data_IF_656803724678
#
_entry.id   IF_656803724678
#
_cell.length_a   1.000
_cell.length_b   1.000
_cell.length_c   1.000
_cell.angle_alpha   90.00
_cell.angle_beta   90.00
_cell.angle_gamma   90.00
#
_symmetry.space_group_name_H-M   'P 1'
#
loop_
_entity.id
_entity.type
_entity.pdbx_description
1 polymer ?
#
# COMPACT_ATOMS: atom_id res chain seq x y z
N UNK A 1 -14.20 -22.14 -12.75
CA UNK A 1 -14.71 -20.31 -12.87
C UNK A 1 -14.28 -19.76 -14.08
N UNK A 2 -14.62 -18.79 -14.73
CA UNK A 2 -13.85 -17.52 -15.16
C UNK A 2 -12.72 -17.27 -14.48
N UNK A 3 -11.64 -16.56 -14.64
CA UNK A 3 -11.05 -16.28 -14.46
C UNK A 3 -11.09 -15.27 -13.70
N UNK A 4 -12.25 -14.10 -14.29
CA UNK A 4 -12.03 -12.56 -13.99
C UNK A 4 -13.68 -12.81 -12.87
N UNK A 5 -14.35 -13.81 -12.33
CA UNK A 5 -15.31 -13.88 -11.25
C UNK A 5 -14.17 -14.41 -9.91
N UNK A 6 -12.89 -14.74 -10.72
CA UNK A 6 -12.36 -15.08 -9.11
C UNK A 6 -11.90 -14.04 -8.86
N UNK A 7 -11.24 -13.08 -9.64
CA UNK A 7 -10.30 -12.05 -9.45
C UNK A 7 -11.47 -11.07 -8.97
N UNK A 8 -12.35 -10.58 -9.16
CA UNK A 8 -13.54 -9.58 -8.79
C UNK A 8 -13.94 -10.26 -7.46
N UNK A 9 -14.13 -11.63 -6.99
CA UNK A 9 -14.28 -12.26 -5.72
C UNK A 9 -13.44 -11.98 -4.59
N UNK A 10 -12.81 -11.84 -5.30
CA UNK A 10 -11.05 -11.59 -4.19
C UNK A 10 -10.86 -10.19 -3.72
N UNK A 11 -11.40 -9.56 -5.19
CA UNK A 11 -11.11 -7.91 -5.38
C UNK A 11 -11.83 -7.42 -4.27
N UNK A 12 -13.37 -7.62 -3.86
CA UNK A 12 -14.35 -7.05 -3.18
C UNK A 12 -14.22 -7.18 -1.88
N UNK A 13 -13.31 -8.54 -1.57
CA UNK A 13 -13.29 -8.34 -0.09
C UNK A 13 -11.58 -7.61 0.62
N UNK A 14 -10.98 -7.69 -0.71
CA UNK A 14 -9.60 -6.53 -0.23
C UNK A 14 -10.10 -5.35 -0.31
N UNK A 15 -11.26 -4.64 -1.43
CA UNK A 15 -11.68 -3.63 -1.56
C UNK A 15 -12.83 -3.46 -0.31
N UNK A 16 -13.30 -4.52 0.62
CA UNK A 16 -14.13 -4.56 1.71
C UNK A 16 -13.15 -3.96 3.18
N UNK A 17 -11.87 -4.59 3.22
CA UNK A 17 -11.57 -4.51 4.07
C UNK A 17 -10.55 -3.07 3.85
N UNK A 18 -10.14 -2.66 3.02
CA UNK A 18 -9.22 -1.53 2.85
C UNK A 18 -9.37 -0.10 1.71
N UNK A 19 -11.08 -0.58 1.36
CA UNK A 19 -11.00 0.76 0.16
C UNK A 19 -12.74 0.83 0.42
N UNK A 20 -13.23 0.26 1.26
CA UNK A 20 -15.14 0.32 1.19
C UNK A 20 -14.89 1.62 2.60
N UNK A 21 -14.84 1.03 3.80
CA UNK A 21 -14.59 2.39 4.66
C UNK A 21 -14.22 3.53 4.35
N UNK A 22 -13.13 3.80 3.95
CA UNK A 22 -13.12 5.43 3.51
C UNK A 22 -13.35 6.05 2.75
N UNK A 23 -13.68 5.11 1.58
CA UNK A 23 -15.14 5.72 0.55
C UNK A 23 -16.35 6.44 0.70
N UNK A 24 -17.24 5.11 2.16
CA UNK A 24 -17.91 5.58 2.70
C UNK A 24 -17.78 7.12 3.65
N UNK A 25 -16.72 7.32 4.47
CA UNK A 25 -16.56 8.41 5.32
C UNK A 25 -16.24 9.24 4.02
N UNK A 26 -15.83 8.96 2.55
CA UNK A 26 -15.48 10.51 1.84
C UNK A 26 -16.59 10.79 1.08
N UNK A 27 -17.89 9.74 1.17
CA UNK A 27 -19.13 10.38 0.83
C UNK A 27 -19.57 11.12 1.63
N UNK A 28 -19.99 10.50 3.21
CA UNK A 28 -20.47 11.50 3.84
C UNK A 28 -19.99 12.53 4.23
N UNK A 29 -18.84 12.38 4.44
CA UNK A 29 -17.64 14.27 4.30
C UNK A 29 -17.88 14.95 3.29
N UNK A 30 -18.33 14.35 2.22
CA UNK A 30 -18.09 15.51 0.78
C UNK A 30 -16.85 15.78 0.38
N UNK A 31 -15.61 14.79 1.11
CA UNK A 31 -14.35 14.79 0.40
C UNK A 31 -13.99 14.17 -0.65
N UNK A 32 -13.41 14.42 -1.55
CA UNK A 32 -12.78 14.00 -2.80
C UNK A 32 -11.63 13.45 -2.41
N UNK A 33 -11.15 12.32 -3.22
CA UNK A 33 -10.01 11.69 -3.37
C UNK A 33 -8.58 12.47 -2.98
N UNK A 34 -8.92 13.23 -4.29
CA UNK A 34 -7.68 14.16 -4.75
C UNK A 34 -7.19 15.14 -3.46
N UNK A 35 -8.41 15.47 -2.67
CA UNK A 35 -7.62 16.36 -1.61
C UNK A 35 -6.90 15.62 -0.37
N UNK A 36 -6.87 14.18 -0.91
CA UNK A 36 -5.73 13.92 0.28
C UNK A 36 -4.44 13.94 -0.56
N UNK A 37 -4.26 14.32 -1.73
CA UNK A 37 -3.09 14.51 -2.11
C UNK A 37 -2.34 13.87 -3.34
N UNK A 38 -3.39 13.64 -3.73
CA UNK A 38 -3.32 12.99 -5.29
C UNK A 38 -2.53 13.92 -6.69
N UNK A 39 -1.88 14.62 -6.11
CA UNK A 39 -1.50 15.96 -7.27
C UNK A 39 -0.66 15.73 -8.30
N UNK A 40 -0.63 16.07 -9.14
CA UNK A 40 0.91 15.88 -10.41
C UNK A 40 2.01 16.48 -9.87
N UNK A 41 2.03 18.04 -9.33
CA UNK A 41 2.75 18.59 -8.66
C UNK A 41 3.79 17.78 -7.75
N UNK A 42 5.10 17.58 -7.65
CA UNK A 42 6.19 16.99 -6.45
C UNK A 42 5.79 15.59 -6.72
N UNK A 43 4.83 14.68 -7.65
CA UNK A 43 4.36 13.53 -7.75
C UNK A 43 5.76 12.34 -7.74
N UNK A 44 6.66 12.79 -8.60
CA UNK A 44 8.23 12.13 -9.17
C UNK A 44 8.83 11.94 -7.67
N UNK A 45 8.81 13.71 -7.14
CA UNK A 45 9.50 13.26 -5.50
C UNK A 45 9.14 12.55 -4.95
N UNK A 46 7.70 12.51 -4.58
CA UNK A 46 7.30 11.63 -3.79
C UNK A 46 7.03 9.95 -3.95
N UNK A 47 7.26 9.79 -5.06
CA UNK A 47 7.76 8.27 -5.46
C UNK A 47 8.95 7.75 -5.17
N UNK A 48 9.88 9.41 -5.40
CA UNK A 48 11.76 8.67 -5.34
C UNK A 48 11.66 8.59 -3.88
N UNK A 49 11.46 9.35 -3.20
CA UNK A 49 11.18 9.29 -1.54
C UNK A 49 10.52 8.01 -0.75
N UNK A 50 9.55 7.52 -1.80
CA UNK A 50 8.68 6.31 -1.06
C UNK A 50 9.59 5.38 -1.47
N UNK A 51 9.93 4.80 -2.81
CA UNK A 51 10.57 3.88 -3.04
C UNK A 51 12.11 3.63 -2.08
N UNK A 52 12.70 4.97 -1.57
CA UNK A 52 13.83 4.75 -1.16
C UNK A 52 13.68 4.05 0.27
N UNK A 53 12.27 4.25 1.43
CA UNK A 53 12.00 3.32 2.29
C UNK A 53 11.78 1.74 2.19
N UNK A 54 11.44 1.70 0.72
CA UNK A 54 11.24 0.33 0.52
C UNK A 54 12.58 -0.51 0.27
N UNK A 55 13.69 0.37 0.13
CA UNK A 55 14.97 -0.61 -0.09
C UNK A 55 15.65 -1.45 0.93
N UNK A 56 14.81 -1.01 2.28
CA UNK A 56 15.39 -1.87 3.51
C UNK A 56 15.28 -3.36 3.26
N UNK A 57 13.46 -3.23 2.87
CA UNK A 57 13.19 -4.59 2.53
C UNK A 57 12.97 -5.65 1.58
N UNK A 58 13.66 -4.64 0.35
CA UNK A 58 14.36 -5.49 -0.91
C UNK A 58 15.67 -5.70 -0.85
N UNK A 59 16.29 -5.35 0.16
CA UNK A 59 17.63 -5.62 0.70
C UNK A 59 17.41 -7.34 1.54
N UNK A 60 16.74 -7.10 2.70
CA UNK A 60 16.18 -7.83 3.38
C UNK A 60 15.73 -9.61 2.79
N UNK A 61 14.69 -8.97 1.51
CA UNK A 61 13.80 -9.97 1.26
C UNK A 61 15.07 -11.09 0.04
N UNK A 62 15.78 -10.31 -0.37
CA UNK A 62 17.11 -10.89 -1.34
C UNK A 62 18.22 -11.80 -0.68
N UNK A 63 18.18 -11.02 0.69
CA UNK A 63 19.28 -11.98 1.14
C UNK A 63 19.77 -12.71 2.00
N UNK A 64 18.23 -12.67 2.56
CA UNK A 64 17.52 -14.37 2.75
C UNK A 64 16.58 -15.92 2.09
N UNK A 65 16.84 -14.87 0.82
CA UNK A 65 16.07 -15.95 -0.30
C UNK A 65 14.82 -15.92 -0.58
N UNK A 66 13.87 -15.08 0.04
CA UNK A 66 12.76 -15.03 0.24
C UNK A 66 11.90 -14.20 -1.02
N UNK A 67 12.26 -13.91 -1.78
CA UNK A 67 12.36 -13.43 -3.14
C UNK A 67 13.56 -13.71 -3.90
N UNK A 68 13.09 -14.32 -5.62
CA UNK A 68 14.32 -14.73 -6.57
C UNK A 68 13.64 -13.59 -8.00
N UNK A 69 12.63 -13.31 -7.87
CA UNK A 69 12.25 -12.30 -9.16
C UNK A 69 11.22 -11.35 -8.20
N UNK A 70 11.00 -10.26 -9.22
CA UNK A 70 10.30 -9.11 -9.31
C UNK A 70 9.04 -8.98 -10.19
N UNK A 71 7.60 -9.15 -9.86
CA UNK A 71 6.64 -9.04 -10.83
C UNK A 71 5.69 -8.09 -9.79
N UNK A 72 5.28 -7.16 -10.20
CA UNK A 72 4.13 -6.39 -9.18
C UNK A 72 2.74 -7.51 -9.41
N UNK A 73 2.18 -7.34 -7.69
CA UNK A 73 1.11 -8.35 -7.11
C UNK A 73 1.15 -9.85 -7.32
N UNK A 74 2.72 -10.53 -7.31
CA UNK A 74 3.20 -11.73 -7.20
C UNK A 74 2.48 -12.45 -6.56
N UNK A 75 2.48 -12.07 -5.42
CA UNK A 75 1.62 -12.70 -4.19
C UNK A 75 0.30 -12.41 -4.31
N UNK A 76 -0.02 -11.96 -4.67
CA UNK A 76 -1.73 -11.96 -5.10
C UNK A 76 -2.22 -13.24 -5.93
N UNK A 77 -3.08 -14.11 -5.49
CA UNK A 77 -3.39 -15.48 -5.23
C UNK A 77 -3.19 -15.85 -7.33
N UNK A 78 -4.36 -14.53 -7.78
CA UNK A 78 -4.48 -14.99 -9.16
C UNK A 78 -3.58 -13.96 -10.01
N UNK A 79 -2.95 -13.86 -9.94
CA UNK A 79 -1.69 -12.65 -10.43
C UNK A 79 -1.20 -13.27 -11.91
N UNK A 80 -0.99 -14.42 -11.63
CA UNK A 80 0.23 -15.53 -12.59
C UNK A 80 -0.97 -15.98 -14.05
N UNK A 81 -1.96 -16.94 -12.94
CA UNK A 81 -3.43 -16.74 -14.23
C UNK A 81 -3.85 -15.93 -15.06
N UNK A 82 -3.92 -14.73 -14.35
CA UNK A 82 -4.83 -13.59 -15.21
C UNK A 82 -3.59 -13.19 -15.85
N UNK A 83 -2.30 -13.09 -15.69
CA UNK A 83 -1.23 -12.65 -16.97
C UNK A 83 -0.97 -13.60 -18.21
N UNK A 84 -1.71 -15.10 -18.22
CA UNK A 84 -1.51 -16.36 -18.05
C UNK A 84 -2.73 -16.55 -19.62
N UNK A 85 -3.70 -15.75 -19.30
CA UNK A 85 -4.78 -15.19 -19.78
C UNK A 85 -5.00 -14.52 -21.04
N UNK A 86 -5.53 -14.24 -22.32
CA UNK A 86 -5.89 -13.76 -23.30
C UNK A 86 -6.58 -12.51 -23.14
N UNK A 87 -5.82 -11.79 -24.44
CA UNK A 87 -6.84 -10.43 -24.46
C UNK A 87 -8.01 -10.70 -24.49
N UNK A 88 -8.87 -9.38 -23.93
CA UNK A 88 -8.38 -8.86 -22.93
C UNK A 88 -8.55 -8.94 -21.39
N UNK A 89 -9.01 -10.49 -21.18
CA UNK A 89 -8.80 -10.70 -20.00
C UNK A 89 -7.73 -10.47 -19.05
N UNK A 90 -6.40 -10.82 -19.14
CA UNK A 90 -5.41 -10.31 -18.52
C UNK A 90 -5.11 -8.83 -17.94
N UNK A 91 -5.49 -7.91 -19.25
CA UNK A 91 -5.86 -6.24 -19.01
C UNK A 91 -6.38 -6.15 -17.84
N UNK A 92 -7.88 -6.25 -18.15
CA UNK A 92 -9.34 -6.04 -17.20
C UNK A 92 -9.14 -6.73 -15.76
N UNK A 93 -8.34 -8.14 -15.42
CA UNK A 93 -8.16 -8.40 -14.55
C UNK A 93 -7.38 -7.85 -13.25
N UNK A 94 -5.91 -7.62 -14.49
CA UNK A 94 -4.63 -7.23 -13.68
C UNK A 94 -5.39 -5.44 -13.24
N UNK A 95 -6.04 -4.55 -14.37
CA UNK A 95 -6.68 -3.47 -13.61
C UNK A 95 -7.20 -3.52 -12.32
N UNK A 96 -8.16 -4.60 -12.54
CA UNK A 96 -8.87 -4.72 -10.60
C UNK A 96 -8.55 -5.07 -9.88
N UNK A 97 -7.12 -5.63 -10.14
CA UNK A 97 -5.84 -6.62 -8.90
C UNK A 97 -5.57 -4.58 -8.36
N UNK A 98 -4.82 -4.06 -9.61
CA UNK A 98 -4.11 -2.94 -9.44
C UNK A 98 -5.25 -1.55 -8.90
N UNK A 99 -6.51 -1.80 -8.81
CA UNK A 99 -7.49 -0.61 -8.35
C UNK A 99 -7.56 -1.67 -6.57
N UNK A 100 -7.74 -3.02 -6.72
CA UNK A 100 -8.04 -2.92 -5.26
C UNK A 100 -6.53 -3.25 -3.98
N UNK A 101 -5.74 -3.78 -4.79
CA UNK A 101 -4.50 -3.95 -4.00
C UNK A 101 -3.28 -2.77 -3.96
N UNK A 102 -3.35 -2.39 -5.54
CA UNK A 102 -2.56 -1.22 -5.51
C UNK A 102 -2.93 0.17 -4.88
N UNK A 103 -4.41 0.29 -5.04
CA UNK A 103 -4.88 1.74 -4.95
C UNK A 103 -5.31 2.23 -3.75
N UNK A 104 -6.20 1.38 -3.56
CA UNK A 104 -7.46 0.77 -2.39
C UNK A 104 -6.61 0.99 -1.03
N UNK A 105 -5.48 0.06 -1.16
CA UNK A 105 -4.78 -0.27 -0.07
C UNK A 105 -3.56 0.93 0.62
N UNK A 106 -3.08 1.31 -0.64
CA UNK A 106 -2.41 2.15 -0.31
C UNK A 106 -3.06 3.35 -0.18
N UNK A 107 -3.80 4.12 -0.88
CA UNK A 107 -4.65 5.33 -0.13
C UNK A 107 -5.36 5.05 1.26
N UNK A 108 -5.55 3.76 1.61
CA UNK A 108 -6.17 4.08 2.87
C UNK A 108 -5.31 4.01 3.86
N UNK A 109 -4.36 3.94 3.95
CA UNK A 109 -3.08 4.46 4.97
C UNK A 109 -2.98 6.28 4.91
N UNK A 110 -3.41 6.21 3.69
CA UNK A 110 -3.38 8.04 3.23
C UNK A 110 -4.41 8.47 4.32
N UNK A 111 -5.14 8.32 4.20
CA UNK A 111 -6.65 8.66 4.46
C UNK A 111 -6.59 8.10 6.04
N UNK A 112 -6.85 7.31 6.78
CA UNK A 112 -6.79 6.86 7.88
C UNK A 112 -5.42 7.63 8.72
N UNK A 113 -4.40 8.09 8.11
CA UNK A 113 -3.20 8.79 9.08
C UNK A 113 -3.13 9.99 8.93
N UNK A 114 -4.05 10.79 8.01
CA UNK A 114 -4.82 12.28 7.83
C UNK A 114 -5.84 12.34 8.86
N UNK A 115 -6.67 11.34 8.72
CA UNK A 115 -7.82 11.42 10.00
C UNK A 115 -7.40 11.57 11.35
N UNK A 116 -6.67 10.79 11.87
CA UNK A 116 -6.20 10.27 13.05
C UNK A 116 -5.12 11.76 13.48
N UNK A 117 -4.02 11.91 12.85
CA UNK A 117 -3.16 13.16 12.67
C UNK A 117 -4.21 15.00 12.65
N UNK A 118 -5.65 14.81 12.09
CA UNK A 118 -6.44 15.98 12.46
C UNK A 118 -7.12 15.72 14.00
N UNK A 119 -6.87 14.63 14.07
CA UNK A 119 -8.07 14.42 15.77
C UNK A 119 -7.20 14.62 16.83
N UNK A 120 -5.69 14.09 16.55
CA UNK A 120 -4.15 14.32 17.18
C UNK A 120 -3.19 15.05 17.12
N UNK A 121 -3.16 15.91 16.99
CA UNK A 121 -2.37 17.36 16.01
C UNK A 121 -1.00 16.97 16.64
N UNK A 122 0.44 17.86 16.50
CA UNK A 122 1.57 17.25 17.10
C UNK A 122 2.29 18.43 16.26
N UNK A 123 3.23 19.48 17.32
CA UNK A 123 4.56 20.48 17.21
C UNK A 123 5.75 19.69 16.42
N UNK A 124 5.58 18.18 16.50
CA UNK A 124 6.86 17.62 16.54
C UNK A 124 6.89 17.21 14.71
N UNK A 125 7.72 17.73 13.97
CA UNK A 125 8.01 17.30 12.47
C UNK A 125 8.09 15.63 12.37
N UNK A 126 8.80 14.92 13.19
CA UNK A 126 8.77 13.50 12.95
C UNK A 126 8.14 13.03 13.78
N UNK A 127 7.19 13.47 14.50
CA UNK A 127 6.13 12.74 15.26
C UNK A 127 4.81 12.68 14.61
N UNK A 128 4.23 11.19 14.05
CA UNK A 128 3.02 11.34 13.13
C UNK A 128 2.02 10.13 13.70
N UNK A 129 1.29 10.56 14.68
CA UNK A 129 0.27 9.49 15.16
C UNK A 129 -0.59 8.75 14.46
N UNK A 130 -0.67 9.47 13.11
CA UNK A 130 -1.74 8.69 12.14
C UNK A 130 -0.74 7.55 11.25
N UNK A 131 1.06 8.08 10.78
CA UNK A 131 1.75 7.17 10.34
C UNK A 131 2.16 5.75 11.16
N UNK A 132 2.12 6.16 12.71
CA UNK A 132 2.61 5.28 14.14
C UNK A 132 1.50 4.55 14.05
N UNK A 133 0.13 4.62 13.75
CA UNK A 133 -0.94 4.13 13.64
C UNK A 133 -1.32 2.79 13.06
N UNK A 134 -0.93 3.21 11.14
CA UNK A 134 -0.74 2.73 10.61
C UNK A 134 -0.16 1.67 10.09
N UNK A 135 1.32 1.82 10.59
CA UNK A 135 2.40 0.76 10.29
C UNK A 135 1.83 -0.08 11.68
N UNK A 136 1.61 0.15 12.59
CA UNK A 136 1.36 -1.02 13.71
C UNK A 136 0.05 -1.83 13.14
N UNK A 137 -1.09 -1.40 12.61
CA UNK A 137 -2.18 -1.66 11.61
C UNK A 137 -1.92 -2.90 10.63
N UNK A 138 -0.87 -2.41 9.81
CA UNK A 138 -0.25 -2.97 8.71
C UNK A 138 0.36 -3.73 9.33
N UNK A 139 1.30 -4.23 10.23
CA UNK A 139 2.30 -5.50 11.00
C UNK A 139 1.15 -6.27 11.35
N UNK A 140 0.10 -5.79 12.20
CA UNK A 140 -0.87 -6.90 12.87
C UNK A 140 -1.33 -7.73 11.53
N UNK A 141 -2.00 -6.99 10.69
CA UNK A 141 -2.88 -7.88 9.76
C UNK A 141 -2.00 -8.27 8.69
N UNK A 142 -0.75 -8.06 8.23
CA UNK A 142 0.08 -9.05 7.62
C UNK A 142 0.68 -10.21 8.26
N UNK A 143 0.50 -10.15 9.52
CA UNK A 143 0.96 -11.58 10.40
C UNK A 143 2.54 -11.04 10.71
N UNK A 144 3.45 -9.93 10.23
CA UNK A 144 4.56 -9.61 10.15
C UNK A 144 5.17 -9.51 11.51
N UNK A 145 4.88 -10.29 12.65
CA UNK A 145 4.87 -9.86 14.15
C UNK A 145 6.33 -11.04 14.41
N UNK A 146 7.70 -10.08 14.09
CA UNK A 146 8.75 -10.56 14.70
C UNK A 146 8.68 -11.58 15.91
N UNK A 147 8.85 -13.18 16.06
CA UNK A 147 8.59 -13.50 16.83
C UNK A 147 10.61 -14.24 17.29
N UNK A 148 10.61 -14.57 15.61
CA UNK A 148 12.11 -14.71 15.09
C UNK A 148 13.52 -13.80 14.70
N UNK A 149 14.64 -13.82 14.62
CA UNK A 149 15.34 -12.70 14.88
C UNK A 149 14.78 -12.06 13.06
N UNK A 150 14.70 -13.60 11.65
CA UNK A 150 14.21 -12.65 10.81
C UNK A 150 13.30 -11.68 11.07
N UNK A 151 12.14 -12.49 11.29
CA UNK A 151 10.79 -11.82 11.53
C UNK A 151 10.81 -10.52 12.15
N UNK A 152 12.04 -10.24 12.91
CA UNK A 152 11.84 -8.82 13.80
C UNK A 152 12.48 -7.81 12.77
N UNK A 153 13.80 -8.58 12.12
CA UNK A 153 14.35 -7.39 10.89
C UNK A 153 12.92 -7.67 9.92
N UNK A 154 12.15 -8.18 9.34
CA UNK A 154 10.91 -7.86 8.70
C UNK A 154 10.35 -7.36 9.12
N UNK A 155 9.59 -7.05 10.33
CA UNK A 155 8.87 -6.32 10.67
C UNK A 155 9.47 -4.89 10.96
N UNK A 156 10.72 -4.65 11.50
CA UNK A 156 11.35 -3.74 11.30
C UNK A 156 11.52 -2.92 9.87
N UNK A 157 11.65 -3.33 8.81
CA UNK A 157 11.38 -2.88 7.21
C UNK A 157 9.96 -2.90 7.26
N UNK A 158 9.29 -3.42 7.65
CA UNK A 158 7.71 -3.23 7.47
C UNK A 158 7.34 -1.40 8.04
N UNK A 159 7.58 -1.79 9.06
CA UNK A 159 7.30 -0.47 9.31
C UNK A 159 8.02 0.76 9.10
N UNK A 160 9.51 0.74 8.27
CA UNK A 160 10.21 1.67 7.77
C UNK A 160 9.54 1.91 6.13
N UNK A 161 9.10 1.00 6.26
CA UNK A 161 8.41 1.26 4.57
C UNK A 161 6.78 2.37 4.91
N UNK A 162 5.90 1.73 6.36
CA UNK A 162 4.65 2.20 6.26
C UNK A 162 4.64 3.62 6.66
N UNK A 163 5.68 3.83 7.83
CA UNK A 163 5.77 4.80 8.68
C UNK A 163 6.76 6.33 7.40
N UNK A 164 7.51 5.54 6.70
CA UNK A 164 8.31 6.48 6.09
C UNK A 164 7.47 6.76 4.61
N UNK A 165 6.81 5.95 4.13
CA UNK A 165 5.93 6.55 3.01
C UNK A 165 4.90 7.27 3.39
N UNK A 166 4.24 7.49 4.31
CA UNK A 166 3.22 8.61 5.05
C UNK A 166 4.03 10.08 5.58
N UNK A 167 5.12 10.03 6.10
CA UNK A 167 5.74 10.72 6.47
C UNK A 167 6.48 11.74 5.42
N UNK A 168 6.64 11.02 4.04
CA UNK A 168 7.12 11.28 2.58
C UNK A 168 5.77 12.30 2.33
N UNK A 169 4.21 11.52 1.90
CA UNK A 169 3.08 12.37 2.27
C UNK A 169 3.04 13.48 2.95
N UNK A 170 3.18 13.24 4.17
CA UNK A 170 3.33 14.72 4.63
C UNK A 170 4.24 15.84 4.16
N UNK A 171 5.37 15.45 4.04
CA UNK A 171 6.90 16.93 3.75
C UNK A 171 6.34 16.82 2.26
N UNK A 172 5.78 16.46 1.76
CA UNK A 172 5.64 16.57 0.10
C UNK A 172 4.14 17.52 -0.28
N UNK A 173 3.46 16.84 0.26
CA UNK A 173 2.24 17.20 0.65
C UNK A 173 1.15 16.04 -0.73
N UNK A 174 2.19 15.45 -1.07
CA UNK A 174 1.91 14.17 -2.26
C UNK A 174 1.61 12.85 -1.99
N UNK A 175 0.76 12.21 -2.20
CA UNK A 175 -0.03 10.98 -2.16
C UNK A 175 0.42 9.76 -2.77
N UNK A 176 0.59 9.98 -4.58
CA UNK A 176 1.11 9.24 -5.33
C UNK A 176 2.27 8.17 -5.25
N UNK A 177 3.62 8.53 -4.01
CA UNK A 177 3.92 7.97 -3.85
C UNK A 177 3.94 6.06 -2.74
N UNK A 178 3.11 6.47 -1.93
CA UNK A 178 2.38 5.05 -1.24
C UNK A 178 1.03 4.21 -2.48
N UNK A 179 0.54 5.21 -3.17
CA UNK A 179 -0.24 4.45 -3.78
C UNK A 179 0.71 3.72 -5.08
N UNK A 180 1.94 4.10 -5.68
CA UNK A 180 3.25 3.49 -6.08
C UNK A 180 3.96 2.59 -5.49
N UNK A 181 4.13 2.83 -4.09
CA UNK A 181 4.22 1.92 -3.65
C UNK A 181 3.18 0.32 -3.43
N UNK A 182 2.46 0.31 -3.21
CA UNK A 182 1.51 -0.39 -3.36
C UNK A 182 1.09 -1.55 -4.54
N UNK A 183 1.10 -0.41 -5.78
CA UNK A 183 1.33 -0.98 -7.15
C UNK A 183 1.94 -2.30 -7.45
N UNK A 184 3.55 -1.52 -7.19
CA UNK A 184 4.48 -1.68 -7.81
C UNK A 184 5.79 -2.32 -6.99
N UNK A 185 5.94 -2.79 -5.31
CA UNK A 185 6.57 -2.98 -4.41
C UNK A 185 6.24 -3.88 -3.43
N UNK A 186 4.92 -3.77 -2.69
CA UNK A 186 4.26 -4.28 -1.88
C UNK A 186 3.78 -5.77 -1.87
N UNK A 187 3.49 -6.07 -2.97
CA UNK A 187 3.22 -7.56 -3.59
C UNK A 187 3.93 -7.96 -4.35
N UNK A 188 5.33 -8.16 -4.63
CA UNK A 188 6.12 -7.97 -6.09
C UNK A 188 7.05 -8.99 -5.52
N UNK A 189 7.57 -8.96 -4.53
CA UNK A 189 8.78 -9.89 -3.96
C UNK A 189 8.16 -11.21 -3.61
#
# INVERSE_FOLDING_TARGET
MPILSRVLLVAIFQYGLAGFGITIVSIFRKEHFLSYGLKTEGMFLSILLCVLCFIPNIIFSYTLGQSNSYLPFQTVLTTKEVLASDFPINVIGMLITATAWGFFEGFNYIVISEKINRRYPTNSKWLNWGAIFCAIMCILIHGAIGVTFEGIIEMITVLIIIYGMLMVKEFTGNAWGCVFIFIFLWNAF
#
